data_IF_985032627278
#
_entry.id   IF_985032627278
#
_cell.length_a   1.000
_cell.length_b   1.000
_cell.length_c   1.000
_cell.angle_alpha   90.00
_cell.angle_beta   90.00
_cell.angle_gamma   90.00
#
_symmetry.space_group_name_H-M   'P 1'
#
loop_
_entity.id
_entity.type
_entity.pdbx_description
1 polymer ?
#
# COMPACT_ATOMS: atom_id res chain seq x y z
N UNK A 1 -20.57 15.23 -2.83
CA UNK A 1 -19.10 15.43 -3.11
C UNK A 1 -19.05 15.45 -5.16
N UNK A 2 -18.97 16.53 -5.56
CA UNK A 2 -18.86 16.68 -7.05
C UNK A 2 -17.54 16.87 -7.23
N UNK A 3 -17.03 15.43 -7.20
CA UNK A 3 -15.35 15.19 -6.99
C UNK A 3 -15.02 15.30 -8.71
N UNK A 4 -15.76 14.52 -9.62
CA UNK A 4 -16.29 14.32 -11.32
C UNK A 4 -15.65 15.99 -11.93
N UNK A 5 -16.29 16.76 -11.49
CA UNK A 5 -16.35 17.72 -12.06
C UNK A 5 -14.98 18.82 -11.76
N UNK A 6 -14.53 18.73 -10.75
CA UNK A 6 -13.19 19.26 -10.32
C UNK A 6 -11.64 18.51 -10.70
N UNK A 7 -11.65 16.94 -11.35
CA UNK A 7 -10.51 16.53 -11.36
C UNK A 7 -10.68 15.68 -12.91
N UNK A 8 -9.59 16.36 -14.10
CA UNK A 8 -9.68 16.27 -14.83
C UNK A 8 -8.97 14.54 -15.10
N UNK A 9 -9.90 13.26 -16.33
CA UNK A 9 -10.01 12.11 -16.06
C UNK A 9 -9.85 11.37 -14.65
N UNK A 10 -10.96 11.67 -13.71
CA UNK A 10 -11.37 11.34 -12.59
C UNK A 10 -11.38 9.69 -12.86
N UNK A 11 -11.82 8.75 -13.33
CA UNK A 11 -11.80 7.40 -13.52
C UNK A 11 -10.10 7.04 -13.16
N UNK A 12 -9.47 7.38 -13.80
CA UNK A 12 -7.29 7.38 -14.03
C UNK A 12 -6.88 7.65 -12.52
N UNK A 13 -7.45 8.28 -11.93
CA UNK A 13 -7.39 8.97 -10.46
C UNK A 13 -7.99 7.79 -9.46
N UNK A 14 -9.04 7.62 -10.00
CA UNK A 14 -9.64 6.67 -8.42
C UNK A 14 -8.89 5.36 -8.95
N UNK A 15 -8.92 4.79 -9.97
CA UNK A 15 -8.83 3.53 -10.19
C UNK A 15 -7.39 2.92 -9.81
N UNK A 16 -6.07 4.10 -10.33
CA UNK A 16 -4.47 3.88 -9.88
C UNK A 16 -4.37 4.11 -8.64
N UNK A 17 -5.61 5.03 -7.66
CA UNK A 17 -5.30 4.77 -5.94
C UNK A 17 -6.08 2.97 -5.86
N UNK A 18 -7.15 2.78 -6.66
CA UNK A 18 -7.89 1.21 -5.91
C UNK A 18 -7.33 0.11 -6.10
N UNK A 19 -6.09 0.29 -7.46
CA UNK A 19 -5.33 -0.67 -7.95
C UNK A 19 -4.17 -1.05 -6.91
N UNK A 20 -3.37 0.44 -6.59
CA UNK A 20 -3.24 0.19 -5.22
C UNK A 20 -3.03 -0.22 -3.92
N UNK A 21 -4.56 -0.09 -3.34
CA UNK A 21 -4.72 -0.35 -2.16
C UNK A 21 -5.44 -2.11 -1.70
N UNK A 22 -5.81 -2.53 -3.16
CA UNK A 22 -6.05 -3.30 -3.45
C UNK A 22 -4.60 -4.84 -3.30
N UNK A 23 -3.09 -4.32 -3.47
CA UNK A 23 -2.49 -4.60 -3.54
C UNK A 23 -1.99 -5.29 -1.74
N UNK A 24 -2.20 -3.52 -1.62
CA UNK A 24 -2.05 -3.57 0.11
C UNK A 24 -3.00 -4.19 0.91
N UNK A 25 -4.47 -4.49 0.58
CA UNK A 25 -5.36 -5.37 1.36
C UNK A 25 -4.66 -6.92 1.07
N UNK A 26 -4.58 -6.86 -0.01
CA UNK A 26 -4.23 -8.69 -0.60
C UNK A 26 -3.11 -9.11 0.06
N UNK A 27 -1.83 -8.43 -0.10
CA UNK A 27 -0.58 -8.94 0.63
C UNK A 27 -0.84 -8.73 1.99
N UNK A 28 -1.39 -7.61 3.31
CA UNK A 28 -0.98 -7.89 4.51
C UNK A 28 -2.09 -8.76 5.08
N UNK A 29 -3.47 -9.33 4.31
CA UNK A 29 -4.26 -10.07 4.89
C UNK A 29 -4.05 -11.38 4.74
N UNK A 30 -3.00 -11.44 3.60
CA UNK A 30 -2.99 -12.59 3.08
C UNK A 30 -1.82 -13.29 3.94
N UNK A 31 -0.70 -12.28 4.09
CA UNK A 31 0.81 -12.37 4.55
C UNK A 31 0.13 -12.69 6.48
N UNK A 32 -0.97 -12.38 7.20
CA UNK A 32 -1.12 -12.30 8.34
C UNK A 32 -1.72 -13.74 8.42
N UNK A 33 -2.08 -14.15 7.67
CA UNK A 33 -3.06 -15.80 7.51
C UNK A 33 -2.19 -16.76 7.41
N UNK A 34 -0.71 -16.61 6.25
CA UNK A 34 0.36 -17.19 5.81
C UNK A 34 0.19 -18.39 6.81
N UNK A 35 0.95 -18.38 7.65
CA UNK A 35 1.34 -19.50 8.34
C UNK A 35 0.61 -19.61 8.94
N UNK A 36 -1.06 -20.13 9.73
CA UNK A 36 -1.61 -20.60 10.17
C UNK A 36 -2.57 -21.05 9.16
N UNK A 37 -3.15 -21.09 8.08
CA UNK A 37 -3.48 -21.41 6.58
C UNK A 37 -2.34 -22.67 6.35
N UNK A 38 -0.97 -22.65 6.38
CA UNK A 38 -0.17 -23.44 6.44
C UNK A 38 0.22 -24.53 6.90
N UNK A 39 -0.59 -24.53 8.57
CA UNK A 39 -0.12 -25.02 9.63
C UNK A 39 0.14 -26.78 9.50
N UNK A 40 -0.24 -27.41 8.72
CA UNK A 40 0.50 -28.77 8.03
C UNK A 40 1.45 -28.82 7.92
N UNK A 41 2.35 -27.93 6.83
CA UNK A 41 3.43 -27.74 6.30
C UNK A 41 4.12 -27.32 7.62
N UNK A 42 3.79 -26.22 8.14
CA UNK A 42 5.02 -25.62 9.43
C UNK A 42 5.28 -26.60 10.44
N UNK A 43 4.56 -27.61 10.67
CA UNK A 43 4.67 -28.89 11.56
C UNK A 43 6.02 -29.83 10.58
N UNK A 44 5.77 -30.14 9.79
CA UNK A 44 6.19 -31.37 8.84
C UNK A 44 7.20 -30.57 8.19
N UNK A 45 8.00 -30.08 7.56
CA UNK A 45 8.62 -29.14 6.98
C UNK A 45 9.96 -28.29 7.69
N UNK A 46 11.12 -28.72 7.33
CA UNK A 46 11.82 -27.86 8.10
C UNK A 46 12.43 -26.87 7.16
N UNK A 47 11.28 -25.58 7.23
CA UNK A 47 11.55 -24.57 6.22
C UNK A 47 11.35 -23.44 7.15
N UNK A 48 12.41 -22.24 6.61
CA UNK A 48 12.38 -20.77 7.65
C UNK A 48 10.53 -20.31 7.77
N UNK A 49 9.84 -20.02 8.57
CA UNK A 49 8.70 -20.09 8.84
C UNK A 49 8.43 -18.36 7.94
N UNK A 50 9.09 -17.56 7.65
CA UNK A 50 9.50 -16.40 6.86
C UNK A 50 8.96 -16.30 5.85
N UNK A 51 8.94 -17.79 5.35
CA UNK A 51 8.68 -17.62 3.90
C UNK A 51 7.05 -17.76 3.30
N UNK A 52 6.22 -18.43 4.02
CA UNK A 52 4.95 -18.19 4.30
C UNK A 52 4.76 -17.19 3.82
N UNK A 53 4.89 -15.96 4.74
CA UNK A 53 4.04 -14.57 4.25
C UNK A 53 4.96 -13.66 3.47
N UNK A 54 5.96 -14.30 3.19
CA UNK A 54 7.26 -14.00 1.68
C UNK A 54 6.34 -14.50 0.78
N UNK A 55 6.27 -15.73 0.72
CA UNK A 55 5.58 -16.17 -0.52
C UNK A 55 4.09 -15.39 -0.85
N UNK A 56 3.02 -14.77 -0.12
CA UNK A 56 1.79 -14.28 0.32
C UNK A 56 1.70 -12.69 -0.31
N UNK A 57 2.97 -12.28 -0.60
CA UNK A 57 3.19 -11.07 -0.73
C UNK A 57 3.43 -10.61 -1.93
N UNK A 58 4.41 -12.33 -2.52
CA UNK A 58 4.93 -12.28 -4.38
C UNK A 58 3.57 -13.00 -4.58
N UNK A 59 2.82 -13.49 -4.43
CA UNK A 59 1.51 -14.09 -5.06
C UNK A 59 0.33 -12.60 -4.99
N UNK A 60 -0.03 -11.57 -3.85
CA UNK A 60 -0.45 -10.69 -4.19
C UNK A 60 -0.15 -9.53 -5.50
N UNK A 61 1.23 -9.78 -5.29
CA UNK A 61 2.42 -8.79 -6.46
C UNK A 61 1.77 -8.94 -8.05
N UNK A 62 1.96 -10.56 -8.11
CA UNK A 62 1.61 -11.28 -9.20
C UNK A 62 0.25 -10.75 -9.74
N UNK A 63 -1.34 -11.30 -8.88
CA UNK A 63 -2.46 -10.49 -9.20
C UNK A 63 -2.59 -8.83 -9.10
N UNK A 64 -1.64 -8.39 -8.68
CA UNK A 64 -1.91 -6.42 -8.89
C UNK A 64 -1.48 -6.76 -10.43
N UNK A 65 -0.18 -7.40 -11.21
CA UNK A 65 0.29 -7.18 -12.35
C UNK A 65 -1.10 -6.79 -13.44
N UNK A 66 -1.83 -7.75 -13.62
CA UNK A 66 -2.68 -7.81 -14.69
C UNK A 66 -3.68 -6.50 -14.60
N UNK A 67 -3.99 -5.95 -13.35
CA UNK A 67 -4.45 -4.75 -13.19
C UNK A 67 -3.76 -3.63 -13.56
N UNK A 68 -2.65 -3.42 -12.92
CA UNK A 68 -1.24 -2.53 -13.60
C UNK A 68 -1.35 -2.08 -14.85
N UNK A 69 -1.21 -3.38 -15.45
CA UNK A 69 -1.40 -3.67 -17.18
C UNK A 69 -2.66 -2.77 -17.88
N UNK A 70 -3.63 -3.43 -17.04
CA UNK A 70 -5.45 -2.61 -17.59
C UNK A 70 -5.24 -0.82 -17.22
N UNK A 71 -4.72 -0.59 -16.19
CA UNK A 71 -4.69 0.81 -16.13
C UNK A 71 -3.51 1.52 -17.03
N UNK A 72 -2.40 0.69 -17.26
CA UNK A 72 -1.68 1.47 -17.99
C UNK A 72 -1.87 1.33 -19.50
N UNK A 73 -2.34 0.43 -19.97
CA UNK A 73 -3.25 0.21 -21.29
C UNK A 73 -4.27 1.97 -21.64
N UNK A 74 -5.00 1.67 -20.60
CA UNK A 74 -6.27 2.54 -20.38
C UNK A 74 -4.86 4.25 -20.26
N UNK A 75 -4.26 4.58 -19.67
CA UNK A 75 -3.59 5.78 -19.55
C UNK A 75 -2.51 5.91 -21.04
N UNK A 76 -2.58 4.82 -21.74
CA UNK A 76 -1.97 4.78 -23.23
C UNK A 76 -2.86 5.32 -24.02
N UNK A 77 -3.81 4.96 -23.84
CA UNK A 77 -4.92 5.73 -24.98
C UNK A 77 -5.41 7.12 -25.02
N UNK A 78 -5.44 7.53 -23.62
CA UNK A 78 -5.33 9.27 -22.82
C UNK A 78 -4.13 9.52 -22.96
N UNK A 79 -3.44 9.34 -24.09
CA UNK A 79 -1.84 10.08 -24.06
C UNK A 79 -1.36 9.88 -23.16
N UNK A 80 -0.84 8.89 -22.60
CA UNK A 80 0.16 9.11 -21.34
C UNK A 80 1.50 8.57 -21.42
N UNK A 81 2.05 10.04 -21.45
CA UNK A 81 4.12 10.55 -21.67
C UNK A 81 4.55 10.73 -20.32
N UNK A 82 5.12 9.72 -19.58
CA UNK A 82 5.86 9.60 -18.31
C UNK A 82 6.72 10.34 -18.40
N UNK A 83 7.38 11.21 -17.83
CA UNK A 83 9.03 11.54 -17.36
C UNK A 83 9.30 10.19 -17.00
N UNK A 84 10.75 9.82 -17.04
CA UNK A 84 11.58 8.97 -16.60
C UNK A 84 11.55 9.21 -14.89
N UNK A 85 11.29 10.17 -14.19
CA UNK A 85 10.97 10.66 -12.43
C UNK A 85 9.38 9.58 -12.20
N UNK A 86 8.24 10.20 -12.85
CA UNK A 86 7.22 9.48 -13.20
C UNK A 86 6.86 8.02 -13.01
N UNK A 87 7.99 7.51 -14.26
CA UNK A 87 7.96 5.89 -14.05
C UNK A 87 8.18 5.39 -12.64
N UNK A 88 9.65 5.97 -11.98
CA UNK A 88 10.80 5.67 -10.71
C UNK A 88 9.44 5.88 -9.66
N UNK A 89 8.55 7.10 -9.88
CA UNK A 89 7.64 7.04 -8.51
C UNK A 89 6.06 5.87 -8.80
N UNK A 90 6.31 5.41 -9.72
CA UNK A 90 4.95 4.03 -9.86
C UNK A 90 5.75 2.85 -9.21
N UNK A 91 7.30 2.56 -9.58
CA UNK A 91 8.13 1.55 -9.34
C UNK A 91 7.95 1.51 -7.41
N UNK A 92 8.79 2.94 -6.82
CA UNK A 92 8.67 3.68 -5.80
C UNK A 92 7.62 3.08 -5.14
N UNK A 93 6.64 3.83 -5.34
CA UNK A 93 5.07 3.44 -5.02
C UNK A 93 4.71 2.15 -4.34
N UNK A 94 4.72 1.25 -5.76
CA UNK A 94 4.28 -0.66 -5.62
C UNK A 94 5.21 -1.02 -3.95
N UNK A 95 6.62 -0.40 -4.65
CA UNK A 95 7.81 -1.13 -2.88
C UNK A 95 7.44 -0.74 -1.99
N UNK A 96 7.05 0.50 -1.69
CA UNK A 96 6.60 0.95 -0.29
C UNK A 96 5.65 -0.21 -0.24
N UNK A 97 4.82 -0.34 -0.76
CA UNK A 97 3.03 -0.75 -0.45
C UNK A 97 3.84 -2.59 0.52
N UNK A 98 4.40 -3.08 -0.68
CA UNK A 98 5.27 -4.51 -0.80
C UNK A 98 5.74 -4.53 0.29
N UNK A 99 6.87 -3.75 0.56
CA UNK A 99 6.73 -3.88 1.75
C UNK A 99 6.64 -3.60 3.20
N UNK A 100 5.65 -2.22 3.31
CA UNK A 100 4.66 -2.27 4.38
C UNK A 100 3.87 -3.67 4.70
N UNK A 101 3.05 -3.71 3.44
CA UNK A 101 2.53 -5.10 3.98
C UNK A 101 2.82 -6.25 4.49
N UNK A 102 4.42 -6.60 3.82
CA UNK A 102 5.23 -7.60 4.09
C UNK A 102 5.61 -7.61 5.76
N UNK A 103 6.03 -6.64 6.08
CA UNK A 103 6.25 -5.67 7.57
C UNK A 103 5.57 -6.14 8.67
N UNK A 104 3.86 -5.81 8.38
CA UNK A 104 2.62 -5.67 8.72
C UNK A 104 2.22 -6.92 8.85
N UNK A 105 2.49 -7.62 7.70
CA UNK A 105 1.89 -8.95 7.72
C UNK A 105 2.90 -10.31 8.52
N UNK A 106 4.43 -9.84 8.55
CA UNK A 106 5.17 -10.77 9.54
C UNK A 106 4.70 -10.60 10.57
N UNK A 107 4.26 -9.10 11.44
CA UNK A 107 3.74 -8.74 12.75
C UNK A 107 2.83 -9.02 13.16
N UNK A 108 1.88 -9.02 12.60
CA UNK A 108 0.38 -10.06 12.42
C UNK A 108 0.17 -11.15 12.80
N UNK A 109 1.09 -11.49 11.71
CA UNK A 109 0.84 -12.75 11.26
C UNK A 109 1.39 -13.81 12.39
N UNK A 110 2.11 -13.64 13.14
CA UNK A 110 3.18 -14.12 14.27
C UNK A 110 2.07 -13.79 15.76
N UNK A 111 1.55 -12.93 15.42
CA UNK A 111 0.42 -12.44 16.44
C UNK A 111 -0.81 -13.41 16.33
N UNK A 112 -1.06 -13.41 15.33
CA UNK A 112 -2.28 -14.25 14.45
C UNK A 112 -1.89 -16.17 14.85
N UNK A 113 -0.97 -16.40 15.09
CA UNK A 113 -0.40 -18.14 15.74
C UNK A 113 -1.18 -18.32 16.75
N UNK A 114 -0.67 -16.87 17.52
CA UNK A 114 -0.90 -17.01 19.13
C UNK A 114 -2.55 -16.78 19.51
N UNK A 115 -2.72 -15.29 18.88
CA UNK A 115 -4.42 -14.94 19.07
C UNK A 115 -5.13 -14.69 17.76
N UNK A 116 -5.83 -16.03 17.58
CA UNK A 116 -6.32 -16.19 16.05
C UNK A 116 -7.59 -15.12 15.73
N UNK A 117 -7.81 -14.23 16.45
CA UNK A 117 -8.35 -12.88 16.81
C UNK A 117 -7.66 -11.50 16.00
N UNK A 118 -6.31 -12.00 15.64
CA UNK A 118 -5.73 -10.49 14.94
C UNK A 118 -6.17 -10.53 13.84
N UNK A 119 -6.45 -11.90 12.92
CA UNK A 119 -7.43 -10.87 11.66
C UNK A 119 -8.17 -10.02 11.52
N UNK A 120 -9.33 -10.31 12.55
CA UNK A 120 -10.47 -9.12 12.85
C UNK A 120 -9.68 -7.83 13.19
N UNK A 121 -8.59 -7.64 13.67
CA UNK A 121 -7.40 -6.16 13.69
C UNK A 121 -7.27 -5.80 12.49
N UNK A 122 -6.47 -6.84 11.77
CA UNK A 122 -5.68 -6.30 9.97
C UNK A 122 -7.12 -6.06 9.48
N UNK A 123 -8.55 -7.11 9.27
CA UNK A 123 -9.39 -6.02 8.42
C UNK A 123 -10.23 -4.69 8.93
N UNK A 124 -10.06 -4.80 10.31
CA UNK A 124 -10.49 -3.42 10.72
C UNK A 124 -9.46 -2.59 9.71
N UNK A 125 -7.92 -2.42 9.95
CA UNK A 125 -6.81 -1.77 9.55
C UNK A 125 -7.06 -1.24 8.31
N UNK A 126 -7.00 -2.52 7.72
CA UNK A 126 -7.61 -2.30 5.94
C UNK A 126 -8.90 -1.65 5.83
N UNK A 127 -9.71 -1.66 6.40
CA UNK A 127 -11.19 -0.70 5.80
C UNK A 127 -10.63 0.64 6.50
N UNK A 128 -9.81 1.26 7.50
CA UNK A 128 -9.34 2.60 7.62
C UNK A 128 -8.72 3.09 6.75
N UNK A 129 -7.89 1.97 6.35
CA UNK A 129 -6.65 2.40 5.78
C UNK A 129 -7.21 2.57 3.92
N UNK A 130 -8.45 2.19 3.59
CA UNK A 130 -9.07 2.45 2.14
C UNK A 130 -9.34 3.99 1.98
N UNK A 131 -9.94 4.07 3.65
CA UNK A 131 -11.03 5.46 3.84
C UNK A 131 -10.17 6.95 4.23
N UNK A 132 -8.89 6.57 4.63
CA UNK A 132 -7.52 7.41 5.03
C UNK A 132 -6.94 7.60 4.01
N UNK A 133 -6.33 7.30 3.05
CA UNK A 133 -6.41 7.26 1.96
C UNK A 133 -6.11 7.91 0.38
N UNK A 134 -5.96 9.00 -0.07
CA UNK A 134 -6.47 9.60 -1.30
C UNK A 134 -7.12 9.39 -2.06
N UNK A 135 -8.01 8.43 -2.18
CA UNK A 135 -8.42 7.55 -3.48
C UNK A 135 -9.54 8.14 -3.71
N UNK A 136 -10.44 8.69 -2.85
CA UNK A 136 -11.78 9.11 -3.48
C UNK A 136 -12.03 10.92 -3.91
N UNK A 137 -10.63 11.31 -2.57
CA UNK A 137 -10.86 12.55 -2.22
C UNK A 137 -9.31 12.92 -2.84
N UNK A 138 -9.31 14.46 -2.76
CA UNK A 138 -7.98 14.45 -3.43
C UNK A 138 -7.29 15.37 -2.16
N UNK A 139 -5.50 15.59 -1.72
CA UNK A 139 -5.32 15.94 -0.75
C UNK A 139 -5.44 17.81 -0.38
N UNK A 140 -5.83 18.72 -1.00
CA UNK A 140 -6.15 19.46 -0.89
C UNK A 140 -7.66 19.81 0.12
N UNK A 141 -8.21 18.50 -0.14
CA UNK A 141 -9.85 19.06 1.04
C UNK A 141 -8.85 18.26 2.26
N UNK A 142 -8.21 17.74 2.12
CA UNK A 142 -7.53 16.74 3.73
C UNK A 142 -6.71 18.33 4.46
N UNK A 143 -6.59 19.87 3.17
CA UNK A 143 -5.51 20.64 3.81
C UNK A 143 -6.33 21.49 4.33
N UNK A 144 -7.75 21.71 3.67
CA UNK A 144 -8.68 22.89 4.29
C UNK A 144 -9.26 22.61 5.62
N UNK A 145 -9.49 21.06 5.42
CA UNK A 145 -10.10 20.47 6.34
C UNK A 145 -9.26 20.43 8.05
N UNK A 146 -8.32 19.81 7.88
CA UNK A 146 -7.22 19.99 9.10
C UNK A 146 -6.54 20.86 9.41
N UNK A 147 -5.93 21.23 8.09
CA UNK A 147 -4.89 23.00 8.16
C UNK A 147 -3.84 21.98 8.19
N UNK A 148 -2.44 22.41 8.22
CA UNK A 148 -1.55 22.49 7.55
C UNK A 148 -0.51 21.07 8.70
N UNK A 149 -1.16 21.18 10.02
CA UNK A 149 -0.51 19.99 10.72
C UNK A 149 -0.77 18.72 10.52
N UNK A 150 -2.85 19.18 10.51
CA UNK A 150 -3.47 18.15 10.04
C UNK A 150 -2.85 17.33 8.49
N UNK A 151 -2.53 17.66 7.35
CA UNK A 151 -2.02 17.22 6.52
C UNK A 151 -0.44 16.58 6.71
N UNK A 152 0.28 16.90 7.74
CA UNK A 152 1.57 16.58 7.80
C UNK A 152 1.20 14.97 8.50
N UNK A 153 0.11 14.74 9.53
CA UNK A 153 0.28 14.07 10.39
C UNK A 153 -0.26 12.67 9.06
N UNK A 154 -1.27 13.45 8.08
CA UNK A 154 -2.60 12.60 7.11
C UNK A 154 -0.88 12.20 6.18
N UNK A 155 -0.03 12.71 6.20
CA UNK A 155 1.14 12.46 4.88
C UNK A 155 1.89 11.38 5.72
N UNK A 156 2.25 11.04 7.04
CA UNK A 156 2.72 10.24 7.92
C UNK A 156 2.22 8.65 7.44
N UNK A 157 1.23 8.83 6.77
CA UNK A 157 0.45 7.16 6.46
C UNK A 157 1.48 6.81 5.60
N UNK A 158 1.93 5.75 5.44
CA UNK A 158 2.83 5.27 4.44
C UNK A 158 1.70 4.83 2.93
N UNK A 159 0.72 4.71 3.01
CA UNK A 159 -0.11 4.00 2.21
C UNK A 159 -0.94 5.42 1.29
N UNK A 160 -0.93 6.71 2.28
CA UNK A 160 -1.39 7.71 2.05
C UNK A 160 -0.08 8.04 0.97
N UNK A 161 1.62 8.06 1.15
CA UNK A 161 2.69 8.51 0.40
C UNK A 161 2.84 7.65 -0.76
N UNK A 162 2.10 6.64 -0.78
CA UNK A 162 2.47 5.75 -1.78
C UNK A 162 1.35 6.02 -3.17
N UNK A 163 0.23 5.96 -2.51
CA UNK A 163 -1.12 6.32 -3.52
C UNK A 163 -0.75 7.47 -4.34
N UNK A 164 0.17 8.65 -3.69
CA UNK A 164 0.61 9.92 -3.97
C UNK A 164 1.10 9.75 -5.18
N UNK A 165 2.33 8.96 -5.13
CA UNK A 165 3.57 8.97 -5.98
C UNK A 165 2.69 8.05 -6.96
N UNK A 166 1.87 7.15 -6.83
CA UNK A 166 1.15 6.12 -8.14
C UNK A 166 0.25 7.44 -8.77
N UNK A 167 -0.36 8.59 -8.59
CA UNK A 167 -1.23 9.55 -9.00
C UNK A 167 -0.15 10.13 -9.24
N UNK A 168 1.03 10.83 -9.22
CA UNK A 168 1.92 11.68 -10.02
C UNK A 168 2.52 10.76 -11.14
N UNK A 169 2.55 9.50 -11.22
CA UNK A 169 3.49 8.72 -11.91
C UNK A 169 2.18 8.52 -13.02
N UNK A 170 1.07 8.08 -12.75
CA UNK A 170 0.11 7.62 -13.95
C UNK A 170 -0.80 8.37 -13.71
N UNK A 171 -1.51 8.90 -13.35
CA UNK A 171 -2.70 10.55 -13.40
C UNK A 171 -2.03 11.49 -13.99
N UNK A 172 -1.10 11.99 -13.29
CA UNK A 172 -0.45 13.64 -13.76
C UNK A 172 -0.19 13.39 -15.69
N UNK A 173 0.49 12.64 -16.03
CA UNK A 173 0.87 12.50 -17.09
C UNK A 173 -0.64 12.31 -18.27
N UNK A 174 -1.17 12.08 -17.67
CA UNK A 174 -2.75 12.22 -18.57
C UNK A 174 -3.14 13.23 -18.71
N UNK A 175 -2.88 14.34 -17.60
CA UNK A 175 -3.66 15.71 -17.54
C UNK A 175 -2.59 17.03 -17.94
N UNK A 176 -3.10 18.08 -18.21
CA UNK A 176 -2.40 19.56 -18.89
C UNK A 176 -1.31 19.60 -17.65
N UNK A 177 -0.85 18.87 -16.52
CA UNK A 177 -0.31 19.48 -15.43
C UNK A 177 -0.08 20.55 -15.07
N UNK A 178 -1.36 21.47 -15.73
CA UNK A 178 -1.37 23.03 -14.75
C UNK A 178 -0.85 22.97 -13.37
N UNK A 179 -0.64 24.42 -12.82
CA UNK A 179 -0.14 24.13 -11.08
C UNK A 179 -1.10 24.19 -10.57
N UNK A 180 -3.02 23.85 -10.53
CA UNK A 180 -4.11 23.56 -10.57
C UNK A 180 -4.29 22.40 -10.19
N UNK A 181 -3.97 21.41 -11.40
CA UNK A 181 -3.92 20.27 -11.16
C UNK A 181 -2.42 19.29 -10.00
N UNK A 182 -1.65 19.69 -10.46
CA UNK A 182 -0.42 19.19 -9.40
C UNK A 182 -0.82 20.06 -7.86
N UNK A 183 -1.15 21.23 -7.72
CA UNK A 183 -1.68 21.04 -6.44
C UNK A 183 -2.67 20.30 -5.79
N UNK A 184 -3.70 19.87 -6.42
CA UNK A 184 -4.64 18.53 -5.82
C UNK A 184 -3.71 17.59 -5.50
N UNK A 185 -2.42 17.09 -5.78
CA UNK A 185 -1.79 16.11 -5.46
C UNK A 185 -1.02 16.23 -3.93
N UNK A 186 -0.95 17.80 -3.80
CA UNK A 186 -0.33 18.25 -2.54
C UNK A 186 1.27 18.37 -3.06
N UNK A 187 1.97 19.49 -2.59
CA UNK A 187 3.34 19.53 -2.40
C UNK A 187 4.33 18.59 -1.81
N UNK A 188 5.21 18.48 -3.02
CA UNK A 188 6.53 17.81 -2.44
C UNK A 188 6.31 16.09 -1.94
N UNK A 189 5.40 15.53 -2.87
CA UNK A 189 4.97 14.07 -3.29
C UNK A 189 6.41 13.14 -3.31
N UNK A 190 7.51 13.11 -3.60
CA UNK A 190 8.35 12.38 -3.90
C UNK A 190 9.17 12.77 -2.09
N UNK A 191 9.12 13.85 -1.20
CA UNK A 191 9.54 14.30 -0.35
C UNK A 191 8.78 12.84 0.80
N UNK A 192 7.38 13.05 1.04
CA UNK A 192 6.35 11.75 1.77
C UNK A 192 6.25 10.69 1.15
N UNK A 193 6.89 10.61 -0.41
CA UNK A 193 7.32 8.90 -0.90
C UNK A 193 8.55 8.55 -0.27
N UNK A 194 9.40 9.29 0.02
CA UNK A 194 10.85 9.43 0.79
C UNK A 194 10.23 8.71 2.26
N UNK A 195 9.41 9.51 2.80
CA UNK A 195 8.82 9.23 4.20
C UNK A 195 8.67 7.57 3.98
N UNK A 196 7.24 7.83 3.38
CA UNK A 196 6.66 6.72 3.52
C UNK A 196 7.64 4.92 3.35
N UNK A 197 8.69 5.23 2.57
CA UNK A 197 9.86 4.36 2.74
C UNK A 197 10.57 3.84 3.65
N UNK A 198 10.72 5.15 4.34
CA UNK A 198 11.67 4.53 5.81
C UNK A 198 10.39 4.44 6.71
N UNK A 199 8.79 4.37 7.08
CA UNK A 199 8.28 4.17 8.02
C UNK A 199 7.74 2.44 7.35
N UNK A 200 8.17 2.20 5.96
CA UNK A 200 8.21 0.89 6.18
C UNK A 200 8.94 0.38 5.96
N UNK A 201 10.53 0.41 5.58
CA UNK A 201 11.54 -0.25 6.37
C UNK A 201 11.75 -0.51 7.66
N UNK A 202 11.05 0.86 8.45
CA UNK A 202 11.30 0.50 10.28
C UNK A 202 10.09 -0.39 10.63
N UNK A 203 8.91 -0.26 10.09
CA UNK A 203 7.86 -1.50 10.38
C UNK A 203 8.48 -2.90 9.58
N UNK A 204 8.76 -2.92 8.47
CA UNK A 204 10.02 -3.80 8.39
C UNK A 204 10.48 -5.04 9.06
N UNK A 205 11.27 -4.10 9.76
CA UNK A 205 12.03 -4.36 10.62
C UNK A 205 11.57 -5.07 12.16
N UNK A 206 10.74 -4.13 12.43
CA UNK A 206 9.80 -4.31 14.09
C UNK A 206 9.30 -5.57 13.57
N UNK A 207 8.46 -6.16 12.25
CA UNK A 207 7.85 -7.32 12.07
C UNK A 207 8.45 -8.33 12.10
N UNK A 208 9.47 -8.10 11.36
CA UNK A 208 10.46 -9.46 11.42
C UNK A 208 11.27 -9.89 13.08
N UNK A 209 11.67 -8.63 13.79
CA UNK A 209 12.12 -9.02 14.53
C UNK A 209 11.00 -9.43 16.21
N UNK A 210 9.95 -9.45 15.82
CA UNK A 210 8.85 -9.86 16.49
C UNK A 210 8.63 -11.45 15.73
N UNK A 211 8.01 -11.35 14.83
CA UNK A 211 8.57 -12.89 13.84
C UNK A 211 9.36 -13.64 14.39
N UNK A 212 10.30 -13.20 14.56
CA UNK A 212 11.46 -14.18 15.13
C UNK A 212 11.86 -14.50 16.38
N UNK A 213 11.44 -13.71 17.26
CA UNK A 213 10.77 -14.13 18.76
C UNK A 213 9.92 -14.50 18.72
N UNK A 214 8.47 -14.81 18.38
CA UNK A 214 7.45 -15.97 18.86
C UNK A 214 7.73 -17.03 17.70
N UNK A 215 8.22 -16.99 16.69
CA UNK A 215 7.87 -18.64 15.96
C UNK A 215 8.79 -19.76 16.66
N UNK A 216 9.61 -19.35 17.67
CA UNK A 216 9.76 -20.61 18.63
C UNK A 216 9.21 -20.97 19.25
N UNK A 217 7.37 -20.56 19.37
CA UNK A 217 6.87 -20.76 20.49
C UNK A 217 5.38 -21.20 19.25
N UNK A 218 5.86 -21.24 17.99
CA UNK A 218 4.37 -21.50 17.02
C UNK A 218 4.53 -23.08 17.25
N UNK A 219 5.48 -24.10 17.06
CA UNK A 219 4.92 -25.36 17.18
C UNK A 219 4.32 -25.75 17.93
N UNK A 220 3.85 -24.74 19.29
CA UNK A 220 3.06 -25.21 20.37
C UNK A 220 1.50 -24.42 19.74
N UNK A 221 1.55 -23.61 19.57
CA UNK A 221 0.48 -22.80 19.24
C UNK A 221 -0.08 -23.14 18.16
N UNK A 222 0.10 -23.72 17.09
CA UNK A 222 -0.38 -24.39 15.78
C UNK A 222 -1.06 -25.73 16.25
#
# INVERSE_FOLDING_TARGET
LKLNQSMPNFAVYLFSGLVLINLFNEAFSNSTKAVVDNSALVKKVYLPRELFPVASSIIAVVNFLPQLIVLLVVCGFLGWHPSFVQVLCIVLGVLIIVILSLGLGLLFGAINVALRDAQNIVDMILLFSTWLSPILYNVKLVEEALGPIGLVIYNLNPVTGAVGLLHYGVWAPTTAQTPEIMALMGSDVLRFGLIALMVSLILLVIGQLVFSRLEKSFAQNL
#
